data_IF_912781559930
#
_entry.id   IF_912781559930
#
_cell.length_a   1.000
_cell.length_b   1.000
_cell.length_c   1.000
_cell.angle_alpha   90.00
_cell.angle_beta   90.00
_cell.angle_gamma   90.00
#
_symmetry.space_group_name_H-M   'P 1'
#
loop_
_entity.id
_entity.type
_entity.pdbx_description
1 polymer ?
#
# COMPACT_ATOMS: atom_id res chain seq x y z
N UNK A 1 5.53 -21.97 -17.54
CA UNK A 1 4.10 -22.41 -17.16
C UNK A 1 4.64 -21.62 -15.61
N UNK A 2 5.53 -21.92 -14.91
CA UNK A 2 5.89 -21.72 -13.59
C UNK A 2 6.57 -20.45 -13.35
N UNK A 3 7.13 -20.09 -14.45
CA UNK A 3 7.63 -18.72 -13.94
C UNK A 3 6.68 -17.61 -13.93
N UNK A 4 5.75 -18.03 -14.45
CA UNK A 4 4.35 -17.01 -14.80
C UNK A 4 3.18 -16.59 -13.22
N UNK A 5 3.64 -18.40 -12.93
CA UNK A 5 2.44 -18.12 -12.24
C UNK A 5 3.95 -17.67 -10.36
N UNK A 6 4.75 -17.44 -10.85
CA UNK A 6 5.96 -16.92 -9.83
C UNK A 6 5.89 -15.68 -9.75
N UNK A 7 5.47 -14.82 -11.05
CA UNK A 7 5.47 -13.44 -10.88
C UNK A 7 4.07 -13.18 -10.09
N UNK A 8 3.09 -13.51 -10.62
CA UNK A 8 1.51 -13.50 -10.16
C UNK A 8 1.57 -13.27 -9.09
N UNK A 9 2.39 -14.91 -8.53
CA UNK A 9 2.28 -15.04 -6.97
C UNK A 9 2.91 -13.73 -6.15
N UNK A 10 4.20 -12.91 -6.51
CA UNK A 10 4.72 -11.93 -6.10
C UNK A 10 3.59 -10.83 -6.43
N UNK A 11 3.22 -10.57 -7.32
CA UNK A 11 1.98 -9.25 -7.71
C UNK A 11 0.83 -9.22 -6.32
N UNK A 12 0.58 -10.60 -6.41
CA UNK A 12 -0.54 -10.58 -5.59
C UNK A 12 0.03 -9.99 -3.60
N UNK A 13 1.50 -10.79 -3.94
CA UNK A 13 2.03 -10.58 -2.20
C UNK A 13 2.43 -9.52 -1.79
N UNK A 14 2.73 -8.73 -2.88
CA UNK A 14 2.98 -7.13 -3.26
C UNK A 14 1.56 -5.91 -2.97
N UNK A 15 0.44 -6.80 -3.43
CA UNK A 15 -0.34 -6.18 -3.79
C UNK A 15 -1.18 -6.42 -2.06
N UNK A 16 -1.03 -7.21 -1.39
CA UNK A 16 -1.59 -7.58 0.27
C UNK A 16 -0.76 -7.03 1.10
N UNK A 17 0.68 -7.01 0.95
CA UNK A 17 1.40 -6.33 2.04
C UNK A 17 2.00 -4.63 1.80
N UNK A 18 1.72 -4.26 0.72
CA UNK A 18 1.85 -3.02 0.26
C UNK A 18 1.89 -2.01 1.15
N UNK A 19 0.05 -1.84 1.20
CA UNK A 19 -0.77 -1.00 2.27
C UNK A 19 -0.39 -1.05 4.17
N UNK A 20 -0.21 -2.61 4.32
CA UNK A 20 0.51 -3.05 5.77
C UNK A 20 2.06 -2.06 6.16
N UNK A 21 2.46 -2.53 4.91
CA UNK A 21 3.68 -2.01 5.27
C UNK A 21 3.84 -0.19 5.22
N UNK A 22 3.14 0.03 4.22
CA UNK A 22 3.03 2.03 4.55
C UNK A 22 2.65 2.22 5.48
N UNK A 23 1.70 1.26 6.10
CA UNK A 23 1.28 1.62 7.58
C UNK A 23 1.86 1.61 9.13
N UNK A 24 2.36 0.20 8.47
CA UNK A 24 4.05 0.21 9.35
C UNK A 24 5.01 0.76 9.93
N UNK A 25 5.79 1.40 8.68
CA UNK A 25 6.69 2.67 8.23
C UNK A 25 6.02 4.04 8.81
N UNK A 26 4.70 4.16 8.44
CA UNK A 26 4.20 5.32 9.17
C UNK A 26 4.51 5.10 11.26
N UNK A 27 4.05 4.17 11.89
CA UNK A 27 4.04 4.27 13.45
C UNK A 27 5.30 4.01 13.59
N UNK A 28 6.63 4.14 13.06
CA UNK A 28 8.31 4.18 13.52
C UNK A 28 8.62 5.88 13.88
N UNK A 29 8.58 5.88 15.51
CA UNK A 29 8.50 7.53 16.07
C UNK A 29 10.09 8.01 14.89
N UNK A 30 10.09 9.58 14.53
CA UNK A 30 11.16 9.99 13.82
C UNK A 30 11.18 10.95 15.20
N UNK A 31 12.65 11.09 15.17
CA UNK A 31 12.84 12.82 15.55
C UNK A 31 13.58 13.95 15.24
N UNK A 32 13.73 13.76 13.54
CA UNK A 32 13.56 14.64 12.77
C UNK A 32 12.70 14.74 11.33
N UNK A 33 12.82 16.29 11.48
CA UNK A 33 11.43 16.39 10.56
C UNK A 33 11.97 16.03 9.19
N UNK A 34 13.53 15.83 8.86
CA UNK A 34 13.82 15.03 7.24
C UNK A 34 12.79 13.81 7.19
N UNK A 35 13.24 12.73 7.75
CA UNK A 35 13.06 11.69 8.47
C UNK A 35 12.04 11.30 8.22
N UNK A 36 11.13 12.29 8.75
CA UNK A 36 9.45 12.61 8.88
C UNK A 36 8.54 12.87 7.69
N UNK A 37 9.19 12.94 6.53
CA UNK A 37 9.34 13.77 5.81
C UNK A 37 9.41 12.21 4.42
N UNK A 38 10.56 11.87 4.37
CA UNK A 38 10.99 10.76 3.93
C UNK A 38 10.14 9.43 3.77
N UNK A 39 9.82 8.98 5.06
CA UNK A 39 9.33 8.49 5.75
C UNK A 39 7.51 8.13 5.29
N UNK A 40 6.65 9.59 5.08
CA UNK A 40 5.60 9.94 4.63
C UNK A 40 5.82 9.62 3.24
N UNK A 41 6.98 9.87 2.54
CA UNK A 41 6.69 9.59 1.04
C UNK A 41 7.29 7.99 0.45
N UNK A 42 8.01 6.98 1.48
CA UNK A 42 7.95 5.95 1.24
C UNK A 42 6.52 5.42 1.03
N UNK A 43 5.61 5.64 2.48
CA UNK A 43 4.63 5.20 2.81
C UNK A 43 3.22 5.27 1.84
N UNK A 44 3.52 6.60 1.23
CA UNK A 44 2.93 7.13 0.00
C UNK A 44 3.04 6.49 -1.36
N UNK A 45 4.31 5.93 -1.51
CA UNK A 45 4.91 5.25 -2.83
C UNK A 45 4.60 4.01 -2.30
N UNK A 46 4.62 3.24 -1.38
CA UNK A 46 4.14 1.71 -1.31
C UNK A 46 2.39 1.65 -1.18
N UNK A 47 1.70 2.80 -0.61
CA UNK A 47 0.33 2.52 -0.82
C UNK A 47 -0.07 2.95 -2.11
N UNK A 48 0.61 3.65 -3.01
CA UNK A 48 0.27 3.68 -4.25
C UNK A 48 0.39 2.72 -4.97
N UNK A 49 1.72 1.62 -4.78
CA UNK A 49 1.74 0.61 -5.56
C UNK A 49 0.72 -0.45 -5.04
N UNK A 50 0.52 -0.33 -4.00
CA UNK A 50 -1.16 -1.26 -3.77
C UNK A 50 -2.24 -0.90 -4.44
N UNK A 51 -2.35 0.42 -4.40
CA UNK A 51 -3.45 0.46 -4.78
C UNK A 51 -3.75 0.40 -6.67
N UNK A 52 -2.71 0.86 -7.05
CA UNK A 52 -2.60 0.49 -8.71
C UNK A 52 -2.62 -1.14 -8.96
N UNK A 53 -1.86 -1.71 -8.11
CA UNK A 53 -2.13 -3.45 -8.17
C UNK A 53 -3.33 -3.93 -7.90
N UNK A 54 -4.20 -3.28 -6.59
CA UNK A 54 -4.98 -3.52 -6.50
C UNK A 54 -6.09 -3.24 -7.68
N UNK A 55 -6.13 -2.20 -8.17
CA UNK A 55 -6.85 -2.04 -9.29
C UNK A 55 -6.88 -2.76 -11.07
N UNK A 56 -5.15 -2.92 -10.62
CA UNK A 56 -5.12 -3.93 -12.05
C UNK A 56 -5.30 -5.40 -11.98
N UNK A 57 -5.63 -5.85 -10.50
CA UNK A 57 -6.53 -7.14 -10.15
C UNK A 57 -7.85 -7.18 -10.19
N UNK A 58 -8.08 -6.05 -10.00
CA UNK A 58 -9.75 -5.66 -10.12
C UNK A 58 -9.70 -5.72 -11.77
N UNK A 59 -8.98 -4.94 -12.49
CA UNK A 59 -9.58 -4.91 -13.89
C UNK A 59 -9.36 -5.83 -15.06
N UNK A 60 -8.68 -7.14 -14.41
CA UNK A 60 -8.35 -8.22 -14.96
C UNK A 60 -9.47 -9.52 -15.31
N UNK A 61 -9.99 -9.30 -14.58
CA UNK A 61 -11.28 -9.90 -14.04
C UNK A 61 -11.08 -11.54 -13.30
N UNK A 62 -10.06 -11.16 -12.46
CA UNK A 62 -10.27 -12.47 -11.48
C UNK A 62 -10.85 -13.44 -10.90
N UNK A 63 -11.25 -14.66 -10.80
CA UNK A 63 -11.68 -15.16 -10.11
C UNK A 63 -11.96 -14.88 -8.29
N UNK A 64 -13.33 -15.21 -7.89
CA UNK A 64 -13.53 -15.00 -6.60
C UNK A 64 -12.55 -14.56 -5.64
N UNK A 65 -11.34 -15.35 -5.43
CA UNK A 65 -10.58 -14.94 -4.25
C UNK A 65 -9.38 -13.44 -4.77
N UNK A 66 -9.38 -13.38 -6.57
CA UNK A 66 -8.69 -12.27 -6.70
C UNK A 66 -9.53 -10.75 -6.08
N UNK A 67 -10.77 -11.06 -6.45
CA UNK A 67 -11.50 -9.96 -5.86
C UNK A 67 -11.59 -9.34 -4.78
N UNK A 68 -11.84 -9.74 -3.73
CA UNK A 68 -11.37 -10.05 -2.57
C UNK A 68 -9.91 -9.27 -2.08
N UNK A 69 -8.82 -9.93 -2.97
CA UNK A 69 -7.29 -9.55 -2.42
C UNK A 69 -7.29 -8.14 -2.98
N UNK A 70 -8.28 -7.71 -4.00
CA UNK A 70 -8.03 -6.05 -4.88
C UNK A 70 -9.15 -5.48 -3.74
N UNK A 71 -10.13 -5.64 -3.42
CA UNK A 71 -11.23 -4.85 -2.32
C UNK A 71 -10.28 -4.79 -1.10
N UNK A 72 -9.61 -5.38 -0.74
CA UNK A 72 -8.40 -5.46 0.93
C UNK A 72 -7.45 -4.55 0.27
N UNK A 73 -6.83 -4.70 -0.83
CA UNK A 73 -5.66 -3.88 -0.81
C UNK A 73 -6.05 -2.15 -1.31
N UNK A 74 -6.99 -2.21 -2.38
CA UNK A 74 -7.64 -0.82 -2.12
C UNK A 74 -8.26 -0.14 -1.30
N UNK A 75 -8.91 -0.54 -0.22
CA UNK A 75 -9.24 -0.29 1.04
C UNK A 75 -8.21 -0.20 1.98
N UNK A 76 -7.15 -0.77 2.54
CA UNK A 76 -6.55 -0.69 2.94
C UNK A 76 -5.47 0.29 2.31
N UNK A 77 -5.34 0.81 1.41
CA UNK A 77 -4.22 1.84 0.96
C UNK A 77 -5.29 3.20 0.93
N UNK A 78 -6.38 3.09 1.03
CA UNK A 78 -7.45 4.35 0.89
C UNK A 78 -7.71 4.79 2.75
N UNK A 79 -7.46 3.69 3.31
CA UNK A 79 -6.97 4.20 5.27
C UNK A 79 -5.62 4.39 5.33
N UNK A 80 -4.56 3.92 5.02
CA UNK A 80 -3.04 4.54 5.08
C UNK A 80 -3.28 6.03 4.30
N UNK A 81 -4.02 6.60 2.63
CA UNK A 81 -3.96 7.82 2.57
C UNK A 81 -4.63 8.33 3.26
N UNK A 82 -5.53 8.66 4.19
CA UNK A 82 -6.37 9.35 4.96
C UNK A 82 -5.95 9.46 5.77
N UNK A 83 -4.88 8.43 7.06
CA UNK A 83 -4.34 8.31 8.02
C UNK A 83 -2.84 9.41 7.36
N UNK A 84 -2.45 9.50 6.29
CA UNK A 84 -1.45 10.55 5.78
C UNK A 84 -1.91 11.97 6.02
N UNK A 85 -3.00 11.81 5.35
CA UNK A 85 -4.04 13.37 5.17
C UNK A 85 -3.92 14.05 6.35
N UNK A 86 -4.97 13.09 7.47
CA UNK A 86 -5.53 13.47 8.77
C UNK A 86 -4.50 14.14 9.46
N UNK A 87 -3.32 13.27 9.40
CA UNK A 87 -2.42 13.25 10.86
C UNK A 87 -1.48 14.58 10.48
N UNK A 88 -2.38 15.97 11.26
CA UNK A 88 -1.71 16.54 11.36
C UNK A 88 -0.51 16.78 11.92
N UNK A 89 -0.08 16.08 13.29
CA UNK A 89 1.35 16.26 13.16
C UNK A 89 2.86 15.76 12.05
N UNK A 90 2.02 15.51 11.16
CA UNK A 90 3.08 15.21 10.25
C UNK A 90 2.93 16.60 9.12
N UNK A 91 2.16 17.30 9.42
CA UNK A 91 1.75 18.55 8.71
C UNK A 91 2.82 20.18 9.28
N UNK A 92 1.91 19.89 10.52
CA UNK A 92 2.02 21.32 11.58
C UNK A 92 3.79 20.71 12.63
N UNK A 93 4.24 21.19 11.64
CA UNK A 93 5.70 22.00 12.26
C UNK A 93 6.61 22.83 11.14
#
# INVERSE_FOLDING_TARGET
MESLALVVSIMILISILGAPIGWLILKIPTHKRSTTNFKRLAAFIFTLFGLMLGLTILSTGPAIGGVVIAIFSITTSILVLIKIWRDKTYWEH
#
